data_IF_983663367811
#
_entry.id   IF_983663367811
#
_cell.length_a   1.000
_cell.length_b   1.000
_cell.length_c   1.000
_cell.angle_alpha   90.00
_cell.angle_beta   90.00
_cell.angle_gamma   90.00
#
_symmetry.space_group_name_H-M   'P 1'
#
loop_
_entity.id
_entity.type
_entity.pdbx_description
1 polymer ?
#
# COMPACT_ATOMS: atom_id res chain seq x y z
N UNK A 1 5.10 -4.04 15.47
CA UNK A 1 4.67 -5.35 16.32
C UNK A 1 5.81 -6.01 16.08
N UNK A 2 6.59 -6.97 17.07
CA UNK A 2 7.64 -7.72 17.55
C UNK A 2 6.67 -9.21 16.79
N UNK A 3 7.49 -10.58 16.26
CA UNK A 3 6.67 -11.61 15.97
C UNK A 3 6.39 -12.03 16.66
N UNK A 4 6.30 -12.15 18.09
CA UNK A 4 6.63 -13.14 19.62
C UNK A 4 4.84 -12.22 20.33
N UNK A 5 4.76 -10.93 19.75
CA UNK A 5 3.73 -10.29 19.83
C UNK A 5 2.48 -10.63 19.05
N UNK A 6 3.13 -10.64 17.78
CA UNK A 6 1.99 -11.08 16.57
C UNK A 6 1.55 -12.46 16.61
N UNK A 7 2.59 -13.39 17.32
CA UNK A 7 2.07 -14.50 17.57
C UNK A 7 0.96 -14.74 18.57
N UNK A 8 1.45 -13.86 20.01
CA UNK A 8 0.22 -14.33 20.89
C UNK A 8 -0.85 -13.97 20.60
N UNK A 9 -1.23 -12.86 20.16
CA UNK A 9 -2.43 -11.93 19.73
C UNK A 9 -3.48 -12.75 18.69
N UNK A 10 -2.45 -13.45 17.84
CA UNK A 10 -3.28 -14.24 16.82
C UNK A 10 -3.61 -15.48 17.60
N UNK A 11 -3.36 -16.03 17.90
CA UNK A 11 -2.91 -17.32 19.15
C UNK A 11 -4.37 -16.59 20.25
N UNK A 12 -4.52 -16.29 20.85
CA UNK A 12 -5.20 -15.56 21.81
C UNK A 12 -6.74 -14.93 20.25
N UNK A 13 -6.96 -14.44 19.66
CA UNK A 13 -8.30 -13.99 18.55
C UNK A 13 -8.26 -15.79 18.45
N UNK A 14 -7.38 -17.02 17.65
CA UNK A 14 -7.61 -17.97 17.27
C UNK A 14 -8.91 -18.78 18.27
N UNK A 15 -8.12 -18.81 19.40
CA UNK A 15 -8.52 -19.64 20.76
C UNK A 15 -10.03 -18.82 21.16
N UNK A 16 -10.69 -17.50 21.31
CA UNK A 16 -11.59 -16.78 21.23
C UNK A 16 -12.66 -17.53 19.96
N UNK A 17 -12.46 -17.25 18.66
CA UNK A 17 -13.26 -17.64 17.87
C UNK A 17 -13.51 -18.72 17.96
N UNK A 18 -12.76 -19.67 18.06
CA UNK A 18 -12.97 -21.10 17.99
C UNK A 18 -14.06 -21.65 19.21
N UNK A 19 -13.82 -21.11 20.60
CA UNK A 19 -14.54 -21.06 21.38
C UNK A 19 -15.95 -20.63 21.28
N UNK A 20 -15.86 -19.38 20.61
CA UNK A 20 -17.14 -18.74 20.20
C UNK A 20 -18.22 -19.76 19.12
N UNK A 21 -17.25 -20.56 17.86
CA UNK A 21 -17.77 -21.47 17.21
C UNK A 21 -18.37 -22.49 17.64
N UNK A 22 -17.91 -23.06 18.57
CA UNK A 22 -17.59 -24.23 19.61
C UNK A 22 -16.89 -25.53 18.88
N UNK A 23 -16.29 -25.23 17.97
CA UNK A 23 -14.91 -25.90 17.33
C UNK A 23 -14.01 -26.84 17.86
N UNK A 24 -13.79 -27.91 17.96
CA UNK A 24 -13.08 -28.85 18.75
C UNK A 24 -11.66 -28.63 18.20
N UNK A 25 -11.05 -27.80 18.26
CA UNK A 25 -9.43 -27.66 17.78
C UNK A 25 -8.68 -27.50 19.11
N UNK A 26 -7.70 -28.74 19.02
CA UNK A 26 -6.80 -28.79 19.76
C UNK A 26 -5.98 -27.79 20.47
N UNK A 27 -5.23 -27.43 21.58
CA UNK A 27 -4.12 -26.09 21.69
C UNK A 27 -3.02 -26.30 20.77
N UNK A 28 -2.25 -27.60 20.38
CA UNK A 28 -1.33 -27.29 19.51
C UNK A 28 -1.43 -27.19 18.14
N UNK A 29 -2.87 -27.52 17.72
CA UNK A 29 -3.15 -27.51 16.49
C UNK A 29 -3.56 -25.49 15.88
N UNK A 30 -4.19 -25.19 17.15
CA UNK A 30 -4.00 -23.40 17.38
C UNK A 30 -2.95 -22.92 17.43
N UNK A 31 -2.06 -23.42 18.18
CA UNK A 31 -0.99 -23.04 17.77
C UNK A 31 -0.05 -22.92 16.85
N UNK A 32 0.07 -24.34 15.84
CA UNK A 32 0.40 -24.27 14.44
C UNK A 32 -0.14 -23.74 13.77
N UNK A 33 -1.72 -23.25 13.31
CA UNK A 33 -2.44 -22.43 12.76
C UNK A 33 -1.49 -20.99 12.58
N UNK A 34 -1.62 -20.48 14.42
CA UNK A 34 -1.28 -19.33 14.96
C UNK A 34 0.01 -19.16 13.97
N UNK A 35 1.21 -19.97 13.67
CA UNK A 35 2.92 -19.89 13.46
C UNK A 35 2.39 -19.90 11.97
N UNK A 36 1.74 -20.75 11.59
CA UNK A 36 1.32 -20.72 9.74
C UNK A 36 1.02 -19.13 9.50
N UNK A 37 0.07 -18.25 10.05
CA UNK A 37 -0.76 -17.06 9.87
C UNK A 37 0.96 -16.15 10.08
N UNK A 38 1.53 -15.68 11.14
CA UNK A 38 2.50 -15.01 11.49
C UNK A 38 3.40 -15.09 10.89
N UNK A 39 3.92 -16.01 10.16
CA UNK A 39 5.60 -15.93 9.18
C UNK A 39 5.33 -15.18 8.55
N UNK A 40 4.05 -15.56 7.55
CA UNK A 40 4.25 -15.07 6.18
C UNK A 40 3.97 -13.87 6.65
N UNK A 41 3.51 -13.51 7.20
CA UNK A 41 3.04 -11.74 7.70
C UNK A 41 4.14 -11.02 8.21
N UNK A 42 5.19 -11.42 8.53
CA UNK A 42 6.42 -10.91 9.72
C UNK A 42 6.93 -10.79 8.54
N UNK A 43 7.04 -11.05 7.05
CA UNK A 43 8.44 -10.81 5.78
C UNK A 43 8.79 -9.39 5.81
N UNK A 44 9.83 -8.90 5.19
CA UNK A 44 10.58 -7.69 5.51
C UNK A 44 10.16 -6.32 4.48
N UNK A 45 8.88 -7.17 3.39
CA UNK A 45 8.68 -6.02 2.37
C UNK A 45 6.74 -5.77 3.31
N UNK A 46 6.07 -6.59 4.21
CA UNK A 46 5.00 -5.86 4.68
C UNK A 46 4.89 -4.80 5.39
N UNK A 47 4.49 -4.15 5.29
CA UNK A 47 4.81 -2.44 6.12
C UNK A 47 3.45 -2.25 6.16
N UNK A 48 2.40 -2.72 5.43
CA UNK A 48 1.08 -2.56 5.65
C UNK A 48 0.13 -3.47 5.79
N UNK A 49 0.31 -4.32 4.94
CA UNK A 49 -0.49 -5.75 5.23
C UNK A 49 0.37 -6.71 6.89
N UNK A 50 0.33 -6.18 7.79
CA UNK A 50 0.82 -6.84 8.64
C UNK A 50 -0.28 -7.83 9.75
N UNK A 51 0.36 -8.34 10.83
CA UNK A 51 -0.29 -9.11 11.68
C UNK A 51 -1.16 -7.95 12.39
N UNK A 52 -0.47 -6.36 12.56
CA UNK A 52 -1.50 -5.59 12.98
C UNK A 52 -2.72 -5.26 12.11
N UNK A 53 -2.67 -5.38 11.26
CA UNK A 53 -3.83 -4.79 9.87
C UNK A 53 -4.35 -6.17 10.38
N UNK A 54 -4.72 -7.17 9.80
CA UNK A 54 -5.22 -8.39 9.80
C UNK A 54 -6.25 -8.16 11.54
N UNK A 55 -5.85 -7.72 12.45
CA UNK A 55 -6.06 -7.83 13.82
C UNK A 55 -7.16 -6.88 13.87
N UNK A 56 -7.43 -5.50 13.40
CA UNK A 56 -8.01 -4.53 13.23
C UNK A 56 -9.07 -4.52 11.91
N UNK A 57 -8.74 -5.47 11.29
CA UNK A 57 -9.39 -6.02 9.71
C UNK A 57 -10.75 -6.99 10.79
N UNK A 58 -10.15 -7.42 11.46
CA UNK A 58 -10.86 -8.63 12.03
C UNK A 58 -11.35 -8.57 13.22
N UNK A 59 -11.22 -7.21 13.98
CA UNK A 59 -11.82 -6.29 15.14
C UNK A 59 -12.35 -7.69 16.19
N UNK A 60 -13.21 -7.50 17.11
CA UNK A 60 -13.35 -7.91 18.48
C UNK A 60 -14.63 -8.93 18.59
N UNK A 61 -15.72 -8.47 17.82
CA UNK A 61 -17.06 -9.26 18.36
C UNK A 61 -17.53 -10.63 17.16
N UNK A 62 -17.60 -10.02 15.94
CA UNK A 62 -18.24 -11.76 15.32
C UNK A 62 -16.87 -12.62 14.88
N UNK A 63 -17.16 -14.24 15.33
CA UNK A 63 -16.18 -14.83 15.37
C UNK A 63 -15.43 -15.42 14.11
N UNK A 64 -16.48 -15.37 13.14
CA UNK A 64 -16.68 -15.68 11.87
C UNK A 64 -15.51 -14.47 10.72
N UNK A 65 -15.65 -13.14 10.78
CA UNK A 65 -15.44 -12.45 10.40
C UNK A 65 -13.59 -12.40 11.07
N UNK A 66 -13.55 -12.43 12.54
CA UNK A 66 -12.10 -12.21 13.07
C UNK A 66 -11.06 -14.08 12.62
N UNK A 67 -12.53 -14.99 11.75
CA UNK A 67 -11.17 -16.10 11.73
C UNK A 67 -11.29 -15.79 10.01
N UNK A 68 -12.15 -15.16 9.27
CA UNK A 68 -11.57 -15.01 7.79
C UNK A 68 -10.80 -13.74 7.70
N UNK A 69 -10.48 -12.43 8.98
CA UNK A 69 -9.64 -11.76 8.67
C UNK A 69 -8.10 -12.52 8.90
N UNK A 70 -7.97 -13.21 9.92
CA UNK A 70 -6.44 -13.51 10.05
C UNK A 70 -5.92 -14.38 8.60
N UNK A 71 -6.60 -14.65 7.89
CA UNK A 71 -6.40 -15.50 6.77
C UNK A 71 -6.43 -14.69 5.38
N UNK A 72 -7.19 -13.47 5.25
CA UNK A 72 -7.39 -12.66 4.22
C UNK A 72 -5.79 -12.09 3.52
N UNK A 73 -5.00 -11.69 3.94
CA UNK A 73 -3.91 -11.11 3.15
C UNK A 73 -2.37 -12.19 3.65
N UNK A 74 -2.88 -13.44 3.62
CA UNK A 74 -2.00 -14.51 4.47
C UNK A 74 -0.97 -14.59 2.77
N UNK A 75 -1.37 -14.45 1.81
CA UNK A 75 -0.66 -14.57 0.39
C UNK A 75 -0.80 -13.32 -0.32
N UNK A 76 0.60 -12.60 -0.37
CA UNK A 76 0.27 -11.70 -0.98
C UNK A 76 1.64 -11.14 -1.96
N UNK A 77 2.04 -12.57 -3.17
CA UNK A 77 2.51 -12.40 -4.07
C UNK A 77 3.61 -11.16 -4.15
N UNK A 78 2.83 -10.44 -4.58
CA UNK A 78 3.26 -8.90 -5.27
C UNK A 78 4.19 -7.77 -4.11
N UNK A 79 3.70 -8.22 -2.95
CA UNK A 79 5.09 -7.45 -1.66
C UNK A 79 5.67 -9.06 -1.47
N UNK A 80 5.44 -10.21 -1.44
CA UNK A 80 6.29 -10.75 -0.97
C UNK A 80 7.32 -12.06 -1.78
N UNK A 81 7.22 -11.41 -3.43
CA UNK A 81 7.94 -11.87 -4.62
C UNK A 81 7.83 -13.71 -4.90
N UNK A 82 7.13 -13.96 -3.88
CA UNK A 82 7.13 -15.58 -3.60
C UNK A 82 5.92 -15.55 -2.84
N UNK A 83 5.44 -17.24 -2.79
CA UNK A 83 4.61 -18.14 -2.06
C UNK A 83 5.14 -18.81 -1.17
N UNK A 84 5.26 -18.08 0.48
CA UNK A 84 5.58 -18.79 1.58
C UNK A 84 5.67 -20.26 1.38
N UNK A 85 6.66 -20.78 1.70
CA UNK A 85 6.97 -22.68 1.49
C UNK A 85 5.78 -23.32 2.13
N UNK A 86 5.48 -22.81 3.31
CA UNK A 86 4.38 -23.51 4.39
C UNK A 86 3.13 -23.04 3.74
N UNK A 87 2.73 -22.57 2.93
CA UNK A 87 1.22 -22.80 1.92
C UNK A 87 1.24 -22.77 1.09
N UNK A 88 2.50 -23.39 0.57
CA UNK A 88 2.35 -23.86 -1.31
C UNK A 88 1.79 -25.08 -1.29
N UNK A 89 2.09 -26.32 -0.39
CA UNK A 89 1.42 -27.25 0.05
C UNK A 89 -0.13 -27.68 -0.09
N UNK A 90 -0.77 -25.92 0.22
CA UNK A 90 -2.26 -26.09 0.11
C UNK A 90 -2.72 -25.42 -1.31
N UNK A 91 -1.68 -25.11 -1.79
CA UNK A 91 -1.75 -24.26 -3.12
C UNK A 91 -1.85 -24.66 -4.27
N UNK A 92 -0.10 -25.29 -4.19
CA UNK A 92 0.26 -25.99 -5.33
C UNK A 92 -0.36 -27.46 -6.14
N UNK A 93 -1.50 -27.98 -5.60
CA UNK A 93 -1.77 -29.13 -5.80
C UNK A 93 -3.36 -28.68 -7.12
N UNK A 94 -4.08 -27.50 -6.75
CA UNK A 94 -4.65 -26.88 -7.72
C UNK A 94 -4.14 -25.84 -8.64
N UNK A 95 -3.07 -24.85 -8.26
CA UNK A 95 -2.43 -23.64 -9.41
C UNK A 95 -1.42 -24.09 -9.30
N UNK A 96 -0.69 -23.84 -10.56
CA UNK A 96 0.29 -23.76 -11.43
C UNK A 96 0.68 -22.83 -12.08
N UNK A 97 1.96 -22.01 -12.36
CA UNK A 97 2.80 -21.28 -12.52
C UNK A 97 3.05 -21.69 -14.51
N UNK A 98 2.45 -20.34 -15.18
CA UNK A 98 2.38 -20.86 -16.95
C UNK A 98 3.52 -19.36 -17.15
N UNK A 99 4.29 -19.25 -17.87
CA UNK A 99 4.93 -18.26 -18.33
C UNK A 99 5.21 -16.55 -17.10
N UNK A 100 4.99 -16.81 -15.90
CA UNK A 100 5.34 -16.06 -15.19
C UNK A 100 3.42 -15.93 -13.92
N UNK A 101 2.63 -16.34 -14.93
CA UNK A 101 1.75 -16.43 -14.33
C UNK A 101 0.89 -17.50 -14.12
N UNK A 102 0.29 -17.03 -12.26
CA UNK A 102 -0.39 -18.34 -11.82
C UNK A 102 -1.88 -18.29 -12.12
N UNK A 103 -2.04 -19.72 -13.06
CA UNK A 103 -3.17 -20.33 -13.21
C UNK A 103 -3.44 -21.18 -12.55
N UNK A 104 -5.36 -21.79 -12.38
CA UNK A 104 -5.90 -22.86 -11.60
C UNK A 104 -5.64 -23.69 -13.33
N UNK A 105 -4.95 -25.00 -12.23
CA UNK A 105 -5.14 -26.10 -13.17
C UNK A 105 -5.95 -26.62 -14.05
N UNK A 106 -6.06 -26.98 -15.24
CA UNK A 106 -7.05 -27.80 -15.77
C UNK A 106 -8.44 -29.03 -15.39
N UNK A 107 -9.04 -28.60 -15.86
CA UNK A 107 -10.46 -29.64 -15.15
C UNK A 107 -10.17 -31.56 -14.57
N UNK A 108 -8.80 -31.49 -15.88
CA UNK A 108 -8.52 -33.34 -16.11
C UNK A 108 -7.69 -33.17 -14.96
N UNK A 109 -6.53 -32.22 -14.45
CA UNK A 109 -5.40 -32.09 -13.92
C UNK A 109 -5.91 -31.63 -11.87
N UNK A 110 -7.00 -31.49 -11.94
CA UNK A 110 -7.64 -31.33 -10.90
C UNK A 110 -7.85 -32.31 -9.65
N UNK A 111 -7.12 -32.58 -8.59
CA UNK A 111 -7.94 -33.48 -7.91
C UNK A 111 -9.40 -32.94 -7.24
N UNK A 112 -10.18 -34.47 -7.19
CA UNK A 112 -11.87 -34.00 -6.43
C UNK A 112 -11.47 -33.78 -4.61
N UNK A 113 -11.73 -32.37 -4.63
CA UNK A 113 -11.27 -31.86 -3.69
C UNK A 113 -12.57 -30.95 -3.66
N UNK A 114 -13.65 -30.85 -2.60
CA UNK A 114 -14.94 -30.22 -2.55
C UNK A 114 -14.95 -28.62 -1.99
N UNK A 115 -13.96 -28.79 -0.84
CA UNK A 115 -13.03 -27.40 -0.60
C UNK A 115 -12.47 -26.48 -1.33
N UNK A 116 -11.66 -26.91 -2.37
CA UNK A 116 -11.11 -26.23 -3.74
C UNK A 116 -12.69 -25.92 -4.30
N UNK A 117 -13.62 -26.89 -5.00
CA UNK A 117 -14.56 -26.21 -5.66
C UNK A 117 -15.77 -25.52 -5.02
N UNK A 118 -15.74 -25.28 -3.55
CA UNK A 118 -16.50 -24.45 -2.83
C UNK A 118 -16.07 -22.84 -3.01
N UNK A 119 -14.46 -22.42 -2.45
CA UNK A 119 -13.46 -21.76 -2.85
C UNK A 119 -14.10 -21.14 -4.07
N UNK A 120 -13.58 -21.63 -5.73
CA UNK A 120 -13.43 -21.26 -6.80
C UNK A 120 -15.20 -20.71 -7.17
N UNK A 121 -16.39 -21.55 -6.73
CA UNK A 121 -17.47 -21.14 -6.98
C UNK A 121 -18.17 -19.54 -6.09
N UNK A 122 -17.60 -19.63 -5.17
CA UNK A 122 -17.66 -18.53 -4.22
C UNK A 122 -17.01 -16.96 -5.01
N UNK A 123 -15.99 -16.78 -5.27
CA UNK A 123 -14.99 -16.50 -6.39
C UNK A 123 -15.31 -16.40 -7.61
N UNK A 124 -15.93 -17.01 -7.96
CA UNK A 124 -17.03 -17.35 -9.95
C UNK A 124 -15.63 -17.62 -10.12
N UNK A 125 -14.51 -18.12 -9.70
CA UNK A 125 -13.12 -19.01 -10.93
C UNK A 125 -13.48 -19.80 -11.10
N UNK A 126 -13.03 -20.55 -12.58
CA UNK A 126 -13.02 -21.89 -13.44
C UNK A 126 -11.82 -22.27 -13.72
N UNK A 127 -11.83 -23.56 -13.97
CA UNK A 127 -10.60 -24.39 -13.94
C UNK A 127 -9.49 -23.73 -15.29
N UNK A 128 -8.43 -23.69 -15.21
CA UNK A 128 -7.82 -23.26 -16.38
C UNK A 128 -7.65 -22.09 -16.27
N UNK A 129 -8.42 -20.97 -15.79
CA UNK A 129 -7.90 -19.46 -15.16
C UNK A 129 -6.87 -18.80 -14.94
N UNK A 130 -6.59 -17.87 -16.26
CA UNK A 130 -5.14 -17.54 -15.76
C UNK A 130 -5.88 -16.23 -14.26
N UNK A 131 -5.23 -16.53 -13.17
CA UNK A 131 -4.98 -15.66 -12.06
C UNK A 131 -4.80 -14.05 -12.14
N UNK A 132 -5.30 -13.30 -11.66
CA UNK A 132 -5.05 -11.50 -12.22
C UNK A 132 -4.61 -11.02 -10.96
N UNK A 133 -3.62 -10.29 -10.35
CA UNK A 133 -3.52 -9.79 -9.46
C UNK A 133 -4.78 -8.70 -9.01
N UNK A 134 -5.40 -8.14 -9.78
CA UNK A 134 -6.23 -6.93 -9.61
C UNK A 134 -7.47 -7.37 -9.62
N UNK A 135 -7.73 -8.77 -9.62
CA UNK A 135 -9.10 -9.26 -9.65
C UNK A 135 -9.17 -10.53 -8.60
N UNK A 136 -8.62 -10.44 -7.62
CA UNK A 136 -8.24 -11.24 -6.50
C UNK A 136 -7.95 -12.59 -6.46
N UNK A 137 -6.44 -12.18 -6.81
CA UNK A 137 -5.61 -13.56 -6.75
C UNK A 137 -5.33 -13.99 -5.65
N UNK A 138 -4.78 -12.61 -4.52
CA UNK A 138 -4.26 -13.02 -3.53
C UNK A 138 -5.25 -13.36 -2.44
N UNK A 139 -6.69 -12.78 -2.62
CA UNK A 139 -7.57 -13.58 -1.66
C UNK A 139 -8.08 -14.86 -2.02
N UNK A 140 -8.19 -15.16 -2.89
CA UNK A 140 -8.73 -15.75 -3.35
C UNK A 140 -7.89 -17.53 -2.93
N UNK A 141 -6.40 -16.90 -2.75
CA UNK A 141 -5.21 -17.84 -2.77
C UNK A 141 -4.90 -17.98 -1.06
N UNK A 142 -5.45 -17.09 -0.42
CA UNK A 142 -5.67 -16.77 1.18
C UNK A 142 -6.87 -17.52 1.25
N UNK A 143 -7.86 -17.48 0.96
CA UNK A 143 -8.98 -18.46 1.11
C UNK A 143 -8.52 -19.33 0.69
N UNK A 144 -8.51 -20.24 -0.38
CA UNK A 144 -7.93 -21.51 -0.02
C UNK A 144 -7.06 -22.17 0.75
N UNK A 145 -6.00 -21.25 1.12
CA UNK A 145 -5.25 -21.87 1.82
C UNK A 145 -6.04 -21.98 3.57
N UNK A 146 -6.92 -20.90 3.99
CA UNK A 146 -7.82 -20.63 4.88
C UNK A 146 -8.67 -21.88 5.15
N UNK A 147 -9.56 -22.40 3.98
CA UNK A 147 -10.21 -22.99 3.52
C UNK A 147 -9.59 -24.98 4.02
N UNK A 148 -8.60 -25.20 3.42
CA UNK A 148 -7.75 -26.10 3.49
C UNK A 148 -7.14 -26.47 4.96
N UNK A 149 -6.70 -25.37 5.82
CA UNK A 149 -6.84 -25.34 7.03
C UNK A 149 -7.72 -25.59 8.24
N UNK A 150 -8.69 -24.94 7.28
CA UNK A 150 -9.95 -25.01 8.67
C UNK A 150 -10.85 -26.26 8.45
N UNK A 151 -10.47 -27.12 7.52
CA UNK A 151 -11.62 -28.21 6.50
C UNK A 151 -11.85 -29.07 7.96
N UNK A 152 -10.57 -29.39 8.58
CA UNK A 152 -11.05 -30.53 9.58
C UNK A 152 -11.78 -30.46 10.17
N UNK A 153 -12.25 -28.77 10.85
CA UNK A 153 -12.97 -28.33 11.87
C UNK A 153 -13.88 -27.60 11.98
N UNK A 154 -14.10 -26.99 10.89
CA UNK A 154 -15.17 -25.90 10.40
C UNK A 154 -16.11 -26.79 9.34
N UNK A 155 -17.85 -26.32 9.90
CA UNK A 155 -18.48 -26.85 9.26
C UNK A 155 -18.82 -26.27 7.79
N UNK A 156 -19.11 -27.29 6.60
CA UNK A 156 -19.26 -26.48 5.65
C UNK A 156 -20.01 -25.37 5.62
N UNK A 157 -21.26 -24.73 6.43
CA UNK A 157 -22.17 -23.55 6.59
C UNK A 157 -21.21 -22.54 6.68
N UNK A 158 -20.40 -22.42 7.74
CA UNK A 158 -19.31 -21.65 8.36
C UNK A 158 -17.72 -21.08 7.67
N UNK A 159 -17.13 -22.35 7.01
CA UNK A 159 -16.43 -22.65 6.01
C UNK A 159 -17.12 -21.40 4.42
N UNK A 160 -17.93 -21.87 4.19
CA UNK A 160 -19.07 -20.45 3.52
C UNK A 160 -18.77 -19.08 3.75
N UNK A 161 -19.36 -18.94 4.83
CA UNK A 161 -19.62 -17.81 5.52
C UNK A 161 -17.83 -16.86 5.55
N UNK A 162 -17.05 -17.59 5.50
CA UNK A 162 -15.09 -17.86 5.88
C UNK A 162 -14.65 -17.36 4.74
N UNK A 163 -14.74 -18.03 3.50
CA UNK A 163 -14.92 -17.70 2.36
C UNK A 163 -15.26 -16.42 1.81
N UNK A 164 -16.49 -16.27 2.42
CA UNK A 164 -16.91 -14.89 1.30
C UNK A 164 -16.97 -13.76 1.81
N UNK A 165 -16.20 -13.55 2.85
CA UNK A 165 -15.75 -12.47 3.84
C UNK A 165 -14.50 -12.37 3.37
N UNK A 166 -13.57 -13.53 3.00
CA UNK A 166 -12.44 -13.19 2.04
C UNK A 166 -12.14 -12.74 0.95
N UNK A 167 -13.25 -13.26 0.20
CA UNK A 167 -14.04 -12.92 -1.52
C UNK A 167 -14.14 -11.26 -1.21
N UNK A 168 -14.84 -10.76 -0.75
CA UNK A 168 -15.32 -9.63 -0.02
C UNK A 168 -14.42 -8.36 0.43
N UNK A 169 -13.17 -9.00 0.61
CA UNK A 169 -11.82 -8.11 0.81
C UNK A 169 -11.14 -7.88 -0.61
N UNK A 170 -11.69 -8.40 -1.80
CA UNK A 170 -11.05 -8.17 -2.81
C UNK A 170 -11.21 -6.74 -3.42
N UNK A 171 -11.04 -5.61 -3.74
CA UNK A 171 -11.23 -4.03 -3.30
C UNK A 171 -11.71 -3.43 -4.95
N UNK A 172 -12.24 -2.27 -4.46
CA UNK A 172 -12.57 -1.38 -5.97
C UNK A 172 -13.06 -1.97 -7.19
N UNK A 173 -13.72 -3.15 -7.48
CA UNK A 173 -13.98 -3.76 -8.10
C UNK A 173 -15.22 -3.04 -8.49
N UNK A 174 -15.23 -2.67 -9.94
CA UNK A 174 -16.38 -2.03 -10.54
C UNK A 174 -18.02 -2.58 -10.45
N UNK A 175 -19.36 -2.18 -10.70
CA UNK A 175 -20.72 -2.87 -10.84
C UNK A 175 -20.07 -3.52 -12.30
N UNK A 176 -21.57 -4.98 -12.82
CA UNK A 176 -21.07 -5.38 -13.77
C UNK A 176 -21.88 -4.53 -15.21
N UNK A 177 -21.62 -4.84 -16.11
CA UNK A 177 -22.92 -3.69 -17.46
C UNK A 177 -24.30 -4.05 -16.68
N UNK A 178 -24.41 -5.45 -16.43
CA UNK A 178 -25.91 -5.31 -15.79
C UNK A 178 -26.05 -4.45 -14.51
N UNK A 179 -25.32 -3.78 -13.68
CA UNK A 179 -25.34 -2.84 -13.10
C UNK A 179 -25.54 -3.73 -11.23
N UNK A 180 -24.91 -4.50 -11.39
CA UNK A 180 -24.69 -5.49 -9.80
C UNK A 180 -23.46 -5.03 -9.34
N UNK A 181 -23.54 -4.76 -7.98
CA UNK A 181 -22.54 -4.73 -6.95
C UNK A 181 -21.36 -5.77 -6.94
N UNK A 182 -20.28 -5.85 -6.65
CA UNK A 182 -19.51 -7.03 -5.66
C UNK A 182 -20.29 -7.87 -4.59
N UNK A 183 -21.57 -6.96 -3.60
CA UNK A 183 -22.35 -8.08 -2.70
C UNK A 183 -23.60 -8.44 -3.95
N UNK A 184 -23.78 -8.35 -4.66
CA UNK A 184 -24.47 -8.62 -5.41
C UNK A 184 -24.37 -9.94 -6.15
N UNK A 185 -23.14 -9.51 -6.50
CA UNK A 185 -22.56 -10.85 -7.35
C UNK A 185 -22.23 -11.82 -6.07
N UNK A 186 -21.72 -11.45 -4.98
CA UNK A 186 -21.08 -12.20 -4.25
C UNK A 186 -22.76 -13.44 -3.61
N UNK A 187 -24.19 -12.33 -3.06
CA UNK A 187 -24.84 -13.09 -2.64
C UNK A 187 -25.65 -14.46 -3.42
N UNK A 188 -25.64 -13.59 -5.10
CA UNK A 188 -25.64 -14.69 -6.03
C UNK A 188 -24.93 -16.04 -6.01
N UNK A 189 -23.82 -16.24 -5.90
CA UNK A 189 -22.87 -16.74 -5.94
C UNK A 189 -23.16 -18.13 -4.36
N UNK A 190 -23.17 -17.09 -3.19
CA UNK A 190 -23.22 -18.13 -2.21
C UNK A 190 -24.88 -19.01 -2.26
N UNK A 191 -25.60 -17.97 -3.36
CA UNK A 191 -27.19 -19.04 -2.94
C UNK A 191 -26.63 -19.95 -4.27
N UNK A 192 -26.07 -20.06 -5.19
CA UNK A 192 -25.52 -21.22 -6.34
C UNK A 192 -24.81 -22.10 -5.66
N UNK A 193 -23.75 -21.71 -4.79
CA UNK A 193 -22.61 -22.78 -4.06
C UNK A 193 -23.47 -23.30 -2.92
N UNK A 194 -24.77 -22.96 -1.92
CA UNK A 194 -25.72 -23.38 -0.82
C UNK A 194 -26.09 -24.51 -1.63
N UNK A 195 -27.06 -24.35 -3.03
CA UNK A 195 -27.41 -25.35 -3.60
C UNK A 195 -26.55 -26.49 -3.92
N UNK A 196 -25.87 -26.20 -5.01
CA UNK A 196 -24.25 -27.17 -5.27
C UNK A 196 -24.10 -28.09 -4.15
N UNK A 197 -23.33 -27.27 -2.74
CA UNK A 197 -23.13 -28.31 -1.89
C UNK A 197 -24.37 -28.62 -1.19
N UNK A 198 -25.57 -28.48 -1.04
CA UNK A 198 -26.24 -28.99 -0.54
C UNK A 198 -26.39 -28.59 1.16
N UNK A 199 -26.08 -26.94 1.31
CA UNK A 199 -24.99 -26.46 2.32
C UNK A 199 -26.45 -26.54 3.64
N UNK A 200 -27.64 -26.17 2.94
CA UNK A 200 -28.77 -25.86 3.82
C UNK A 200 -29.13 -24.77 4.04
N UNK A 201 -28.79 -23.64 3.61
CA UNK A 201 -28.27 -22.41 4.42
C UNK A 201 -29.86 -21.83 4.19
N UNK A 202 -30.48 -20.82 5.09
CA UNK A 202 -32.47 -19.98 4.43
C UNK A 202 -31.32 -18.60 4.26
N UNK A 203 -32.47 -18.27 2.97
CA UNK A 203 -31.81 -16.82 2.77
C UNK A 203 -31.58 -16.16 3.37
N UNK A 204 -32.16 -15.71 4.71
CA UNK A 204 -31.84 -15.02 5.84
C UNK A 204 -30.70 -14.84 6.07
N UNK A 205 -29.73 -16.66 6.74
CA UNK A 205 -28.48 -16.81 6.73
C UNK A 205 -27.16 -16.06 5.86
N UNK A 206 -27.91 -15.95 4.46
CA UNK A 206 -26.87 -15.87 3.00
C UNK A 206 -27.30 -14.28 3.39
N UNK A 207 -27.92 -13.58 3.44
CA UNK A 207 -28.27 -12.17 3.68
C UNK A 207 -27.25 -11.78 4.56
N UNK A 208 -27.29 -12.45 6.07
CA UNK A 208 -26.58 -12.01 6.99
C UNK A 208 -24.78 -12.34 6.56
N UNK A 209 -24.48 -13.29 6.14
CA UNK A 209 -23.21 -13.66 5.36
C UNK A 209 -22.90 -12.57 4.58
N UNK A 210 -23.84 -12.11 3.90
CA UNK A 210 -22.89 -10.94 2.58
C UNK A 210 -22.75 -9.82 3.76
N UNK A 211 -23.69 -9.19 4.38
CA UNK A 211 -23.38 -8.03 5.31
C UNK A 211 -22.01 -8.21 6.36
N UNK A 212 -21.70 -9.40 6.60
CA UNK A 212 -20.88 -9.40 7.23
C UNK A 212 -19.39 -9.37 6.64
N UNK A 213 -19.38 -10.24 5.16
CA UNK A 213 -18.40 -9.60 4.32
C UNK A 213 -18.36 -8.23 4.30
N UNK A 214 -19.28 -7.82 3.85
CA UNK A 214 -19.32 -6.36 3.81
C UNK A 214 -18.86 -5.52 5.26
N UNK A 215 -19.41 -5.76 5.98
CA UNK A 215 -18.65 -5.35 7.43
C UNK A 215 -17.04 -5.48 7.67
N UNK A 216 -16.49 -6.60 6.94
CA UNK A 216 -14.95 -7.12 6.69
C UNK A 216 -14.41 -5.87 5.74
N UNK A 217 -14.95 -6.35 4.46
CA UNK A 217 -14.33 -5.57 3.48
C UNK A 217 -14.51 -3.64 3.93
N UNK A 218 -15.24 -3.29 4.51
CA UNK A 218 -15.40 -1.88 4.70
C UNK A 218 -14.46 -1.36 6.12
N UNK A 219 -14.00 -2.65 7.09
CA UNK A 219 -12.62 -2.26 8.03
C UNK A 219 -11.06 -2.55 7.24
N UNK A 220 -11.22 -3.18 6.19
CA UNK A 220 -9.88 -3.79 5.74
C UNK A 220 -9.63 -2.30 4.43
N UNK A 221 -10.34 -1.67 4.15
CA UNK A 221 -10.15 -0.30 3.58
C UNK A 221 -10.87 0.90 4.31
N UNK A 222 -10.75 1.18 5.58
CA UNK A 222 -11.47 1.82 6.70
C UNK A 222 -10.71 3.18 6.34
N UNK A 223 -9.32 2.75 6.53
CA UNK A 223 -8.36 3.63 6.35
C UNK A 223 -8.60 5.13 5.43
N UNK A 224 -9.86 4.71 3.98
CA UNK A 224 -9.62 5.73 3.22
C UNK A 224 -10.86 6.79 3.86
N UNK A 225 -11.23 6.37 4.49
CA UNK A 225 -12.35 7.26 5.65
C UNK A 225 -11.96 7.77 6.91
N UNK A 226 -10.62 8.03 7.25
CA UNK A 226 -9.60 8.40 7.98
C UNK A 226 -10.48 10.08 8.04
N UNK A 227 -10.58 10.69 9.21
CA UNK A 227 -10.93 11.86 9.84
C UNK A 227 -10.02 12.59 9.49
N UNK A 228 -8.78 12.53 10.06
CA UNK A 228 -7.61 13.30 9.29
C UNK A 228 -7.12 12.67 8.27
N UNK A 229 -6.75 13.03 7.44
CA UNK A 229 -5.55 12.78 5.81
C UNK A 229 -4.70 12.83 5.92
N UNK A 230 -3.65 13.21 7.33
CA UNK A 230 -3.12 13.38 7.53
C UNK A 230 -2.20 11.60 8.32
N UNK A 231 -3.27 11.15 8.86
CA UNK A 231 -3.62 9.37 8.78
C UNK A 231 -3.75 8.86 7.78
N UNK A 232 -4.25 8.86 6.70
CA UNK A 232 -5.03 8.16 5.89
C UNK A 232 -3.47 8.23 4.77
N UNK A 233 -2.87 9.12 4.42
CA UNK A 233 -1.70 9.88 3.57
C UNK A 233 -0.68 8.92 4.13
N UNK A 234 -0.39 8.61 5.69
CA UNK A 234 0.62 7.32 6.63
C UNK A 234 0.62 6.38 5.91
N UNK A 235 -0.73 5.82 6.25
CA UNK A 235 -1.34 4.51 5.65
C UNK A 235 -0.92 4.44 4.09
N UNK A 236 -1.00 5.33 3.06
CA UNK A 236 -0.76 5.07 1.84
C UNK A 236 0.85 5.18 1.80
N UNK A 237 1.54 5.97 2.36
CA UNK A 237 2.45 5.79 2.58
C UNK A 237 3.67 4.32 3.08
N UNK A 238 2.59 3.73 3.62
CA UNK A 238 3.28 2.04 3.97
C UNK A 238 3.20 1.48 3.02
N UNK A 239 2.53 1.35 1.86
CA UNK A 239 2.27 0.89 0.69
C UNK A 239 3.74 1.20 -0.23
N UNK A 240 4.40 2.57 -0.44
CA UNK A 240 5.53 2.73 -1.25
C UNK A 240 6.41 1.38 -0.80
N UNK A 241 7.14 1.57 0.05
CA UNK A 241 8.12 0.15 0.34
C UNK A 241 7.72 -1.25 -0.14
N UNK A 242 6.52 -1.40 0.16
CA UNK A 242 6.07 -2.75 0.23
C UNK A 242 5.48 -2.94 -1.66
N UNK A 243 5.54 -2.06 -2.07
CA UNK A 243 4.66 -2.89 -3.48
C UNK A 243 5.79 -2.16 -4.72
N UNK A 244 7.21 -1.29 -3.82
CA UNK A 244 8.35 -1.11 -4.30
C UNK A 244 9.63 -1.34 -3.48
N UNK A 245 10.38 -2.31 -3.81
CA UNK A 245 11.21 -2.93 -2.98
C UNK A 245 12.68 -2.12 -2.92
N UNK A 246 12.73 -1.28 -4.14
CA UNK A 246 14.29 -0.53 -4.07
C UNK A 246 13.99 0.09 -2.64
N UNK A 247 12.94 0.56 -2.53
CA UNK A 247 12.66 1.99 -1.15
C UNK A 247 12.34 1.35 -0.38
N UNK A 248 12.85 -0.27 0.07
CA UNK A 248 12.92 -0.63 1.17
C UNK A 248 14.55 -0.07 2.04
N UNK A 249 15.90 0.10 1.27
CA UNK A 249 16.94 0.39 1.52
C UNK A 249 17.15 1.93 1.80
N UNK A 250 17.50 2.61 3.03
CA UNK A 250 17.20 3.77 2.95
C UNK A 250 19.00 4.56 2.85
N UNK A 251 18.99 5.78 1.58
CA UNK A 251 19.91 5.93 0.76
C UNK A 251 20.12 5.19 -0.06
N UNK A 252 19.84 4.03 -0.38
CA UNK A 252 20.08 3.21 -1.80
C UNK A 252 19.68 3.48 -3.29
N UNK A 253 18.05 3.80 -2.99
CA UNK A 253 17.11 4.60 -4.10
C UNK A 253 17.40 5.54 -4.69
N UNK A 254 17.19 5.66 -5.98
CA UNK A 254 17.36 6.95 -7.37
C UNK A 254 16.63 7.51 -7.48
N UNK A 255 16.87 9.16 -7.94
CA UNK A 255 15.83 10.17 -7.90
C UNK A 255 14.91 8.95 -9.17
N UNK A 256 14.99 8.24 -9.83
CA UNK A 256 14.17 7.76 -10.67
C UNK A 256 13.35 6.37 -10.43
N UNK A 257 14.01 5.71 -9.48
CA UNK A 257 13.28 4.72 -8.28
C UNK A 257 12.54 5.69 -7.48
N UNK A 258 12.67 6.71 -6.73
CA UNK A 258 11.67 7.55 -5.86
C UNK A 258 10.41 7.55 -6.77
N UNK A 259 10.66 8.17 -7.95
CA UNK A 259 10.08 8.70 -9.07
C UNK A 259 8.87 8.08 -9.43
N UNK A 260 9.12 7.06 -9.93
CA UNK A 260 8.21 5.64 -10.28
C UNK A 260 7.48 5.07 -9.17
N UNK A 261 7.56 5.31 -8.00
CA UNK A 261 6.89 4.61 -7.05
C UNK A 261 5.97 5.63 -6.86
N UNK A 262 6.07 7.08 -6.50
CA UNK A 262 5.08 8.49 -6.59
C UNK A 262 4.46 8.05 -7.64
N UNK A 263 4.51 8.32 -8.92
CA UNK A 263 4.24 8.27 -10.03
C UNK A 263 2.75 6.78 -10.02
N UNK A 264 3.76 5.82 -9.70
CA UNK A 264 2.42 4.64 -9.33
C UNK A 264 1.47 4.73 -8.53
N UNK A 265 1.90 5.36 -7.28
CA UNK A 265 0.38 5.70 -6.77
C UNK A 265 -0.25 6.79 -6.59
N UNK A 266 0.57 7.95 -7.55
CA UNK A 266 -0.71 9.08 -8.01
C UNK A 266 -1.72 8.42 -9.47
N UNK A 267 -0.91 7.19 -10.19
CA UNK A 267 -1.93 6.87 -10.57
C UNK A 267 -2.64 6.06 -10.53
N UNK A 268 -2.51 4.91 -9.31
CA UNK A 268 -3.80 4.41 -8.40
C UNK A 268 -4.79 5.46 -7.80
N UNK A 269 -3.99 6.38 -7.10
CA UNK A 269 -4.86 7.29 -6.16
C UNK A 269 -6.13 7.92 -7.42
N UNK A 270 -5.33 8.07 -8.40
CA UNK A 270 -6.08 9.11 -9.49
C UNK A 270 -7.31 8.16 -10.28
N UNK A 271 -7.09 6.59 -10.12
CA UNK A 271 -8.16 5.23 -10.64
C UNK A 271 -9.32 4.83 -9.76
N UNK A 272 -9.11 5.24 -8.80
CA UNK A 272 -10.49 5.04 -7.53
C UNK A 272 -11.38 6.09 -7.66
N UNK A 273 -12.28 5.18 -7.81
CA UNK A 273 -13.74 6.26 -7.38
C UNK A 273 -14.02 6.03 -6.04
N UNK A 274 -14.67 7.00 -5.52
CA UNK A 274 -14.92 7.02 -4.10
C UNK A 274 -16.22 6.17 -3.98
N UNK A 275 -17.17 5.79 -5.05
CA UNK A 275 -18.50 4.46 -4.73
C UNK A 275 -18.20 3.20 -4.64
N UNK A 276 -16.49 2.88 -4.72
CA UNK A 276 -16.32 1.56 -5.06
C UNK A 276 -15.52 1.12 -3.70
N UNK A 277 -14.94 2.31 -3.00
CA UNK A 277 -14.13 2.13 -1.74
C UNK A 277 -15.03 1.55 -1.21
N UNK A 278 -16.34 1.69 -0.53
CA UNK A 278 -16.84 1.23 0.61
C UNK A 278 -17.96 0.65 0.09
N UNK A 279 -18.47 -0.48 0.66
CA UNK A 279 -20.03 -1.30 0.26
C UNK A 279 -21.26 -1.17 1.18
N UNK A 280 -22.14 -1.03 0.83
CA UNK A 280 -23.47 -0.99 1.16
C UNK A 280 -24.33 -2.10 0.64
N UNK A 281 -24.68 -3.20 1.44
CA UNK A 281 -26.18 -4.23 1.02
C UNK A 281 -26.80 -4.50 2.35
N UNK A 282 -28.55 -4.24 1.73
CA UNK A 282 -29.68 -4.40 2.10
C UNK A 282 -29.28 -3.86 3.93
N UNK A 283 -28.80 -2.82 3.94
CA UNK A 283 -28.91 -1.65 4.93
C UNK A 283 -27.78 -2.29 6.09
N UNK A 284 -26.82 -2.48 5.47
CA UNK A 284 -25.64 -2.63 5.91
C UNK A 284 -24.13 -2.14 5.26
N UNK A 285 -23.58 -1.20 6.13
CA UNK A 285 -24.13 -0.14 6.81
C UNK A 285 -25.51 0.17 6.55
N UNK A 286 -25.60 1.41 7.88
CA UNK A 286 -27.07 2.19 7.07
C UNK A 286 -26.93 3.20 6.52
N UNK A 287 -27.58 3.64 5.72
CA UNK A 287 -27.38 4.83 5.32
C UNK A 287 -26.78 6.02 5.67
N UNK A 288 -26.51 6.38 6.60
CA UNK A 288 -26.09 7.61 7.30
C UNK A 288 -24.80 7.59 7.28
N UNK A 289 -24.35 6.07 7.77
CA UNK A 289 -22.91 5.22 8.26
C UNK A 289 -22.45 5.27 6.68
N UNK A 290 -23.20 4.99 6.13
CA UNK A 290 -22.40 4.75 4.33
C UNK A 290 -21.94 6.32 3.85
N UNK A 291 -23.10 7.30 3.67
CA UNK A 291 -22.45 8.41 3.30
C UNK A 291 -21.66 8.87 4.10
N UNK A 292 -21.55 8.58 5.28
CA UNK A 292 -20.08 9.44 6.17
C UNK A 292 -19.10 8.34 5.58
N UNK A 293 -18.79 7.59 5.16
CA UNK A 293 -17.55 6.90 4.78
C UNK A 293 -17.73 7.05 3.54
N UNK A 294 -18.27 7.41 2.49
CA UNK A 294 -18.38 8.24 0.91
C UNK A 294 -17.88 9.54 1.28
N UNK A 295 -18.44 10.36 1.99
CA UNK A 295 -18.23 11.74 2.29
C UNK A 295 -16.69 11.85 2.55
N UNK A 296 -16.26 11.35 3.29
CA UNK A 296 -14.82 11.29 4.02
C UNK A 296 -13.84 10.24 2.88
N UNK A 297 -14.11 9.21 2.26
CA UNK A 297 -13.07 8.12 0.98
C UNK A 297 -13.04 9.93 -0.08
N UNK A 298 -13.98 10.08 -0.32
CA UNK A 298 -13.96 11.35 -1.48
C UNK A 298 -13.23 12.26 -0.82
N UNK A 299 -13.05 13.11 -0.05
CA UNK A 299 -12.22 14.34 0.29
C UNK A 299 -10.82 13.54 0.68
N UNK A 300 -10.61 12.69 1.04
CA UNK A 300 -9.16 11.89 1.25
C UNK A 300 -8.72 12.01 0.01
N UNK A 301 -9.33 11.37 -0.97
CA UNK A 301 -8.78 10.85 -2.30
C UNK A 301 -8.43 12.25 -3.30
N UNK A 302 -8.92 13.19 -3.28
CA UNK A 302 -8.91 14.47 -3.51
C UNK A 302 -7.70 15.54 -3.19
N UNK A 303 -8.04 14.80 -1.78
CA UNK A 303 -6.60 15.89 -1.02
C UNK A 303 -5.77 14.99 -1.02
N UNK A 304 -5.30 13.51 -1.24
CA UNK A 304 -4.62 12.70 -1.95
C UNK A 304 -3.59 12.74 -3.00
N UNK A 305 -4.58 12.68 -4.34
CA UNK A 305 -4.20 13.36 -5.46
C UNK A 305 -3.64 14.52 -5.51
N UNK A 306 -4.38 15.31 -5.02
CA UNK A 306 -3.46 17.23 -4.73
C UNK A 306 -1.99 17.04 -4.46
N UNK A 307 -2.11 16.31 -3.27
CA UNK A 307 -0.79 16.00 -2.72
C UNK A 307 0.17 15.72 -3.19
N UNK A 308 -0.46 14.54 -4.03
CA UNK A 308 1.00 13.18 -4.88
C UNK A 308 1.09 14.18 -6.17
N UNK A 309 0.34 14.95 -6.68
CA UNK A 309 0.78 15.73 -8.02
C UNK A 309 1.84 16.67 -7.34
N UNK A 310 1.53 17.08 -6.22
CA UNK A 310 2.66 17.87 -5.62
C UNK A 310 3.98 17.96 -5.78
N UNK A 311 3.95 15.94 -4.79
CA UNK A 311 4.81 15.29 -4.56
C UNK A 311 5.64 15.43 -6.25
N UNK A 312 4.72 14.66 -7.27
CA UNK A 312 5.23 14.48 -8.54
C UNK A 312 6.10 15.56 -9.32
N UNK A 313 5.07 16.50 -9.39
CA UNK A 313 6.22 17.71 -9.72
C UNK A 313 7.63 17.94 -9.18
N UNK A 314 7.26 17.88 -8.27
CA UNK A 314 8.50 18.46 -7.27
C UNK A 314 9.99 17.16 -7.75
N UNK A 315 9.57 15.96 -7.27
CA UNK A 315 10.31 14.61 -7.89
C UNK A 315 10.86 14.67 -9.50
N UNK A 316 9.51 14.92 -10.38
CA UNK A 316 10.23 15.33 -11.89
C UNK A 316 11.25 16.32 -12.03
N UNK A 317 11.13 17.67 -11.15
CA UNK A 317 11.89 18.52 -11.57
C UNK A 317 13.30 18.01 -10.84
N UNK A 318 13.47 17.43 -9.77
CA UNK A 318 14.85 17.00 -9.61
C UNK A 318 15.35 15.27 -10.27
N UNK A 319 14.53 15.02 -11.23
CA UNK A 319 14.99 14.26 -11.81
C UNK A 319 15.45 14.59 -12.92
N UNK A 320 15.00 15.67 -13.86
CA UNK A 320 15.25 16.64 -14.69
C UNK A 320 17.01 17.47 -14.57
N UNK A 321 16.96 17.60 -13.44
CA UNK A 321 18.05 18.82 -12.84
C UNK A 321 19.27 17.19 -12.64
N UNK A 322 18.67 16.23 -12.41
CA UNK A 322 20.13 15.20 -11.97
C UNK A 322 20.62 14.57 -13.20
N UNK A 323 19.77 14.77 -14.28
CA UNK A 323 19.64 14.25 -15.57
C UNK A 323 21.43 14.54 -16.18
N UNK A 324 21.18 16.15 -15.51
CA UNK A 324 22.58 16.86 -16.33
C UNK A 324 23.62 16.48 -15.44
N UNK A 325 23.74 15.14 -14.32
CA UNK A 325 24.96 14.64 -13.76
C UNK A 325 25.30 13.69 -14.13
N UNK A 326 23.73 12.80 -13.98
CA UNK A 326 24.37 11.30 -14.57
C UNK A 326 23.10 10.28 -14.73
N UNK A 327 22.44 9.56 -15.13
CA UNK A 327 21.29 8.63 -15.14
C UNK A 327 20.65 8.08 -13.97
N UNK A 328 21.45 7.62 -13.21
CA UNK A 328 21.27 6.76 -11.80
C UNK A 328 21.67 7.75 -10.72
N UNK A 329 21.32 8.83 -10.52
CA UNK A 329 22.23 9.62 -9.07
C UNK A 329 21.18 9.39 -7.89
N UNK A 330 21.50 8.81 -6.53
CA UNK A 330 20.80 8.87 -5.64
C UNK A 330 20.20 10.01 -4.77
N UNK A 331 18.86 9.73 -4.62
CA UNK A 331 17.98 10.72 -4.05
C UNK A 331 18.84 11.65 -2.97
N UNK A 332 19.51 10.79 -2.28
CA UNK A 332 20.73 11.80 -1.14
C UNK A 332 21.07 12.43 -1.45
N UNK A 333 21.77 12.29 -3.06
CA UNK A 333 22.96 13.35 -3.63
C UNK A 333 21.99 14.48 -3.94
N UNK A 334 20.75 14.43 -4.66
CA UNK A 334 20.14 15.70 -5.14
C UNK A 334 19.31 16.67 -3.59
N UNK A 335 18.76 15.82 -2.40
CA UNK A 335 17.90 16.40 -1.63
C UNK A 335 18.64 16.11 -0.59
N UNK A 336 19.83 15.81 0.26
CA UNK A 336 20.11 15.69 1.12
C UNK A 336 20.52 14.31 2.32
N UNK A 337 21.04 14.16 2.68
CA UNK A 337 20.63 13.16 3.87
C UNK A 337 19.75 13.33 4.76
N UNK A 338 18.92 12.10 4.92
CA UNK A 338 17.48 12.14 6.41
C UNK A 338 18.66 11.96 7.44
N UNK A 339 18.89 13.06 8.48
CA UNK A 339 19.59 13.35 9.76
C UNK A 339 19.79 12.05 10.10
N UNK A 340 21.25 11.73 10.55
CA UNK A 340 21.37 10.56 11.59
C UNK A 340 21.89 11.02 12.75
N UNK A 341 21.74 10.46 13.96
CA UNK A 341 21.94 10.53 15.57
C UNK A 341 23.55 11.32 15.79
N UNK A 342 24.16 12.13 15.73
CA UNK A 342 25.70 12.25 15.93
C UNK A 342 26.27 12.90 14.05
N UNK A 343 25.33 13.08 13.04
CA UNK A 343 26.14 13.48 11.97
C UNK A 343 24.98 14.72 11.45
N UNK A 344 25.35 15.85 11.54
CA UNK A 344 25.25 16.82 10.49
C UNK A 344 24.94 17.14 9.28
N UNK A 345 24.19 16.86 8.25
CA UNK A 345 24.23 17.46 6.72
C UNK A 345 23.13 18.03 6.78
N UNK A 346 23.68 18.96 5.80
CA UNK A 346 22.60 20.03 5.01
C UNK A 346 21.63 19.51 4.05
N UNK A 347 20.51 19.53 4.54
CA UNK A 347 19.05 18.83 2.85
C UNK A 347 19.18 20.35 2.39
N UNK A 348 18.22 19.99 1.31
CA UNK A 348 18.57 20.98 0.04
C UNK A 348 17.68 22.18 0.34
N UNK A 349 16.89 21.92 1.43
CA UNK A 349 15.98 22.85 1.74
C UNK A 349 16.31 24.33 2.79
N UNK A 350 17.80 24.27 3.04
CA UNK A 350 18.38 25.03 3.85
C UNK A 350 19.04 26.21 3.15
N UNK A 351 19.13 26.07 1.87
CA UNK A 351 19.75 26.87 0.31
C UNK A 351 18.57 27.49 0.07
N UNK A 352 16.96 27.01 0.48
CA UNK A 352 15.42 27.34 -0.47
C UNK A 352 15.50 28.74 0.48
N UNK A 353 15.53 29.87 -0.67
CA UNK A 353 15.14 31.58 -0.32
C UNK A 353 13.30 31.24 0.25
N UNK A 354 13.19 32.84 1.20
CA UNK A 354 12.26 33.12 1.03
C UNK A 354 11.50 33.11 -0.09
N UNK A 355 9.93 32.44 -0.34
CA UNK A 355 9.25 33.23 -1.29
C UNK A 355 8.73 34.96 -0.66
N UNK A 356 8.92 35.65 -1.85
CA UNK A 356 7.81 37.10 -1.91
C UNK A 356 6.98 36.83 -2.23
N UNK A 357 5.56 36.98 -1.14
CA UNK A 357 4.59 37.17 -1.64
C UNK A 357 3.85 35.46 -1.72
N UNK A 358 4.27 34.84 -0.97
CA UNK A 358 3.81 33.62 -0.84
C UNK A 358 2.01 33.09 -1.13
N UNK A 359 1.86 32.17 -2.38
CA UNK A 359 0.62 31.64 -2.45
C UNK A 359 0.04 31.13 -1.05
N UNK A 360 -1.39 31.60 -0.74
CA UNK A 360 -2.32 31.82 -0.11
C UNK A 360 -3.24 30.74 -0.37
N UNK A 361 -3.36 28.92 -0.18
CA UNK A 361 -4.32 28.10 -0.49
C UNK A 361 -5.74 29.13 -0.14
N UNK A 362 -6.64 28.85 -1.28
CA UNK A 362 -8.19 29.36 -1.80
C UNK A 362 -9.02 28.23 -1.57
N UNK A 363 -8.88 27.05 -1.18
CA UNK A 363 -9.93 26.03 -0.55
C UNK A 363 -9.44 25.39 0.63
N UNK A 364 -10.60 24.54 1.10
CA UNK A 364 -10.22 24.05 2.47
C UNK A 364 -9.04 22.52 1.91
N UNK A 365 -9.45 21.95 1.04
CA UNK A 365 -8.40 21.31 0.46
C UNK A 365 -7.33 21.03 -0.01
N UNK A 366 -6.53 22.45 -0.91
CA UNK A 366 -5.46 23.45 -0.41
C UNK A 366 -5.12 23.50 0.78
N UNK A 367 -5.64 24.25 1.52
CA UNK A 367 -5.28 24.41 2.97
C UNK A 367 -4.45 23.10 3.55
N UNK A 368 -5.61 21.80 3.68
CA UNK A 368 -4.97 20.95 4.01
C UNK A 368 -4.29 20.22 3.57
N UNK A 369 -3.69 20.38 2.24
CA UNK A 369 -2.42 20.08 1.06
C UNK A 369 -1.20 20.45 1.52
N UNK A 370 -1.60 22.05 1.86
CA UNK A 370 -0.28 22.41 2.38
C UNK A 370 0.36 22.67 3.51
N UNK A 371 -1.10 22.06 4.49
CA UNK A 371 -0.83 22.18 5.76
C UNK A 371 0.15 20.35 5.65
N UNK A 372 0.14 19.24 4.56
CA UNK A 372 0.43 18.15 5.03
C UNK A 372 1.92 18.21 4.33
N UNK A 373 2.29 18.86 3.18
CA UNK A 373 2.85 19.62 2.80
C UNK A 373 4.25 19.74 3.73
N UNK A 374 4.14 20.92 4.46
CA UNK A 374 4.65 21.97 5.23
C UNK A 374 4.75 21.09 6.36
N UNK A 375 3.76 20.78 7.53
CA UNK A 375 4.07 20.16 9.01
C UNK A 375 4.19 18.46 8.57
N UNK A 376 3.87 18.17 7.84
CA UNK A 376 3.66 16.45 7.15
C UNK A 376 2.77 15.37 7.44
N UNK A 377 2.89 13.95 6.85
CA UNK A 377 1.95 13.48 7.16
C UNK A 377 1.98 12.49 8.51
N UNK A 378 0.89 11.88 9.20
CA UNK A 378 1.36 10.79 10.80
C UNK A 378 2.42 10.28 10.45
N UNK A 379 2.99 9.94 11.73
CA UNK A 379 4.24 9.26 11.63
C UNK A 379 3.91 7.80 11.12
N UNK A 380 4.39 7.59 9.81
CA UNK A 380 4.48 5.90 9.76
C UNK A 380 5.84 5.03 9.80
N UNK A 381 5.74 3.51 9.53
CA UNK A 381 6.47 2.51 10.30
C UNK A 381 7.51 2.83 8.95
N UNK A 382 7.56 3.88 8.05
CA UNK A 382 8.55 3.45 6.92
C UNK A 382 9.54 5.01 7.33
N UNK A 383 10.92 4.79 7.22
CA UNK A 383 11.38 6.23 7.68
C UNK A 383 11.95 7.32 6.32
N UNK A 384 10.73 7.90 6.24
CA UNK A 384 11.03 8.89 4.80
C UNK A 384 10.06 10.41 6.04
N UNK A 385 10.92 11.43 4.93
CA UNK A 385 10.46 12.94 5.21
C UNK A 385 9.23 12.89 5.22
N UNK A 386 8.68 12.86 6.59
CA UNK A 386 7.14 13.13 6.45
C UNK A 386 6.70 14.32 5.97
N UNK A 387 7.72 15.18 6.19
CA UNK A 387 7.36 16.81 5.24
C UNK A 387 7.90 16.90 4.09
N UNK A 388 7.04 17.59 3.53
CA UNK A 388 7.97 18.01 1.82
C UNK A 388 8.48 19.25 1.03
N UNK A 389 9.69 19.85 1.74
CA UNK A 389 10.26 21.14 1.72
C UNK A 389 10.25 21.56 0.55
N UNK A 390 10.77 21.16 -0.54
CA UNK A 390 10.60 21.35 -1.72
C UNK A 390 9.52 21.37 -2.57
N UNK A 391 8.75 20.90 -2.23
CA UNK A 391 7.27 21.09 -2.62
C UNK A 391 6.46 22.28 -2.11
N UNK A 392 6.42 22.37 -0.92
CA UNK A 392 6.09 23.31 0.17
C UNK A 392 6.83 24.64 -0.68
N UNK A 393 7.97 25.05 -1.03
CA UNK A 393 8.61 25.97 -1.68
C UNK A 393 7.82 26.35 -2.99
N UNK A 394 7.78 25.31 -3.80
CA UNK A 394 7.00 25.42 -5.48
C UNK A 394 5.78 25.60 -5.43
N UNK A 395 5.24 25.13 -4.35
CA UNK A 395 3.54 25.74 -4.10
C UNK A 395 3.45 26.76 -3.40
N UNK A 396 4.37 27.67 -3.12
CA UNK A 396 4.66 28.74 -2.25
C UNK A 396 4.47 29.87 -3.59
N UNK A 397 5.69 28.95 -4.55
CA UNK A 397 5.81 29.97 -5.62
C UNK A 397 4.93 30.34 -6.91
N UNK A 398 4.28 29.41 -6.88
CA UNK A 398 3.50 29.09 -8.02
C UNK A 398 2.05 28.87 -7.90
N UNK A 399 1.83 28.01 -6.79
CA UNK A 399 -0.02 27.78 -6.50
C UNK A 399 -0.04 26.36 -6.89
N UNK A 400 -0.90 25.89 -6.78
CA UNK A 400 -1.77 24.22 -7.02
C UNK A 400 -2.28 24.67 -8.40
N UNK A 401 -3.00 25.71 -8.70
CA UNK A 401 -3.14 25.37 -10.28
C UNK A 401 -2.02 25.24 -11.48
N UNK A 402 -1.04 25.78 -10.89
CA UNK A 402 0.36 25.75 -11.88
C UNK A 402 0.76 24.42 -11.63
N UNK A 403 0.66 23.84 -10.04
CA UNK A 403 1.48 22.56 -9.79
C UNK A 403 0.98 21.54 -10.23
N UNK A 404 -0.73 21.56 -10.86
CA UNK A 404 -1.72 20.34 -11.69
C UNK A 404 -1.41 20.83 -12.76
N UNK A 405 -1.39 21.83 -13.62
CA UNK A 405 -0.22 21.98 -14.96
C UNK A 405 0.33 21.81 -15.24
N UNK A 406 1.55 21.62 -14.32
CA UNK A 406 2.86 21.12 -14.51
C UNK A 406 2.99 19.44 -14.01
N UNK A 407 1.93 19.10 -13.66
CA UNK A 407 1.99 17.76 -12.90
C UNK A 407 1.64 16.47 -14.32
N UNK A 408 0.66 17.63 -15.55
CA UNK A 408 0.41 17.21 -16.76
C UNK A 408 1.65 17.03 -17.69
N UNK A 409 2.93 18.11 -17.85
CA UNK A 409 4.00 18.19 -18.23
C UNK A 409 4.91 17.10 -17.83
N UNK A 410 5.28 16.70 -16.57
CA UNK A 410 6.19 15.87 -15.55
C UNK A 410 5.52 14.51 -16.55
N UNK A 411 4.18 14.30 -16.19
CA UNK A 411 3.51 13.08 -17.15
C UNK A 411 4.38 12.52 -18.31
N UNK A 412 4.17 14.02 -19.62
CA UNK A 412 4.99 13.84 -20.78
C UNK A 412 6.20 13.71 -20.72
N UNK A 413 6.97 14.42 -19.91
CA UNK A 413 8.54 14.19 -19.71
C UNK A 413 8.73 12.62 -19.47
N UNK A 414 8.00 12.31 -18.66
CA UNK A 414 8.29 10.67 -18.10
C UNK A 414 7.94 9.87 -19.14
N UNK A 415 7.18 10.19 -20.26
CA UNK A 415 6.88 9.41 -21.21
C UNK A 415 8.04 9.97 -22.49
N UNK A 416 8.95 10.73 -22.71
CA UNK A 416 10.08 10.67 -23.32
C UNK A 416 9.34 12.11 -24.65
N UNK A 417 7.98 12.43 -24.26
CA UNK A 417 7.62 13.14 -25.13
C UNK A 417 7.98 14.77 -25.30
N UNK A 418 8.48 15.13 -23.86
CA UNK A 418 9.13 16.34 -24.67
C UNK A 418 10.72 16.07 -23.96
N UNK A 419 12.13 16.81 -24.06
CA UNK A 419 12.71 16.51 -23.49
C UNK A 419 13.00 17.33 -22.02
N UNK A 420 14.38 17.05 -21.53
CA UNK A 420 14.61 17.50 -20.32
C UNK A 420 14.37 19.18 -20.19
N UNK A 421 15.09 19.81 -21.43
CA UNK A 421 15.23 21.05 -21.58
C UNK A 421 13.85 21.81 -21.66
N UNK A 422 13.05 21.08 -22.32
CA UNK A 422 11.51 21.82 -22.79
C UNK A 422 11.45 21.36 -21.70
N UNK A 423 10.81 20.42 -20.82
CA UNK A 423 10.70 20.04 -19.44
C UNK A 423 10.96 21.81 -18.56
N UNK A 424 12.41 21.78 -17.92
CA UNK A 424 12.50 22.82 -17.57
C UNK A 424 12.29 24.27 -17.79
N UNK A 425 12.07 24.40 -19.22
CA UNK A 425 12.02 25.38 -19.78
C UNK A 425 10.15 26.06 -19.03
N UNK A 426 9.72 25.38 -18.98
CA UNK A 426 8.14 25.18 -18.75
C UNK A 426 7.53 25.95 -17.12
N UNK A 427 9.00 25.79 -16.18
CA UNK A 427 8.63 26.10 -14.88
C UNK A 427 9.15 28.01 -14.99
N UNK A 428 8.07 28.47 -13.93
CA UNK A 428 9.00 29.93 -14.38
C UNK A 428 10.50 30.19 -13.83
N UNK A 429 11.11 31.40 -14.61
CA UNK A 429 12.27 31.37 -14.15
C UNK A 429 12.85 31.36 -13.20
N UNK A 430 12.58 32.38 -12.58
CA UNK A 430 12.44 32.50 -11.10
C UNK A 430 12.78 31.43 -10.25
N UNK A 431 11.64 30.49 -10.17
CA UNK A 431 11.28 29.22 -9.62
C UNK A 431 12.69 28.30 -9.66
N UNK A 432 12.93 28.15 -11.01
CA UNK A 432 13.84 27.14 -11.77
C UNK A 432 15.37 27.68 -10.88
N UNK A 433 15.59 28.90 -11.30
CA UNK A 433 17.10 29.81 -10.66
C UNK A 433 17.05 29.64 -9.15
N UNK A 434 15.99 29.69 -8.47
CA UNK A 434 16.05 29.57 -6.63
C UNK A 434 16.15 28.17 -6.85
N UNK A 435 15.94 27.15 -7.32
CA UNK A 435 16.25 25.42 -6.89
C UNK A 435 17.19 25.40 -7.69
N UNK A 436 18.07 25.77 -8.68
CA UNK A 436 19.40 25.61 -9.35
C UNK A 436 20.43 26.32 -8.02
N UNK A 437 20.09 27.10 -7.51
CA UNK A 437 21.16 28.25 -6.95
C UNK A 437 21.24 27.46 -5.77
N UNK A 438 19.96 26.82 -4.94
CA UNK A 438 19.84 26.27 -3.76
C UNK A 438 20.83 24.59 -4.03
N UNK A 439 20.87 24.36 -5.25
CA UNK A 439 21.09 22.93 -5.53
C UNK A 439 23.31 23.02 -5.78
N UNK A 440 23.43 24.21 -6.08
CA UNK A 440 24.66 24.57 -6.57
C UNK A 440 25.43 25.14 -5.07
N UNK A 441 24.69 25.40 -3.62
CA UNK A 441 25.44 25.85 -2.67
C UNK A 441 25.23 24.28 -1.98
N UNK A 442 23.88 23.45 -1.97
CA UNK A 442 24.49 21.85 -1.52
C UNK A 442 25.49 21.23 -1.79
N UNK A 443 25.91 21.49 -3.39
CA UNK A 443 27.06 20.67 -3.98
C UNK A 443 28.64 21.60 -3.11
N UNK A 444 28.64 22.73 -3.76
CA UNK A 444 29.66 23.55 -2.72
C UNK A 444 29.74 23.19 -1.37
N UNK A 445 28.66 22.83 -0.31
CA UNK A 445 28.58 22.54 1.07
C UNK A 445 29.69 21.09 1.19
N UNK A 446 29.27 20.55 -0.01
CA UNK A 446 29.92 19.03 0.38
C UNK A 446 31.28 18.95 -0.38
N UNK A 447 31.64 19.81 -1.57
CA UNK A 447 33.02 20.14 -1.66
C UNK A 447 33.88 21.09 -1.10
N UNK A 448 33.24 21.81 -0.14
CA UNK A 448 34.00 21.81 1.14
C UNK A 448 34.23 21.10 2.22
N UNK A 449 33.25 20.45 2.41
CA UNK A 449 33.45 19.10 3.71
C UNK A 449 34.58 18.37 3.05
N UNK A 450 34.86 17.64 1.72
CA UNK A 450 35.57 16.92 0.98
C UNK A 450 36.58 17.82 0.86
N UNK A 451 37.24 19.32 0.70
CA UNK A 451 38.37 19.82 0.62
C UNK A 451 38.95 20.04 2.16
N UNK A 452 38.11 19.78 3.43
CA UNK A 452 38.88 19.72 4.68
C UNK A 452 39.79 18.64 4.81
N UNK A 453 39.69 17.40 4.08
CA UNK A 453 40.46 16.15 4.09
C UNK A 453 41.79 16.83 3.19
N UNK A 454 42.42 17.32 2.13
CA UNK A 454 43.05 17.98 1.99
C UNK A 454 44.41 19.40 3.01
N UNK A 455 43.66 19.27 3.89
CA UNK A 455 44.64 20.11 5.48
C UNK A 455 45.02 18.65 5.92
N UNK A 456 44.65 17.78 6.35
CA UNK A 456 44.81 16.51 7.24
C UNK A 456 45.96 15.94 6.14
N UNK A 457 46.04 16.05 4.57
CA UNK A 457 47.26 15.56 3.87
C UNK A 457 48.57 16.36 4.09
N UNK A 458 48.04 17.80 4.28
CA UNK A 458 49.06 18.54 4.43
C UNK A 458 49.89 18.78 5.72
N UNK A 459 49.57 18.31 6.96
CA UNK A 459 49.71 18.20 8.51
C UNK A 459 50.54 16.65 8.18
N UNK A 460 49.75 15.32 8.00
CA UNK A 460 50.86 14.42 7.44
C UNK A 460 52.13 14.34 7.32
N UNK A 461 52.21 15.47 5.96
CA UNK A 461 53.48 15.70 4.90
C UNK A 461 54.30 16.54 6.26
N UNK A 462 53.82 17.46 7.35
CA UNK A 462 55.00 18.10 7.77
C UNK A 462 55.60 17.55 9.00
N UNK A 463 54.63 16.79 9.72
CA UNK A 463 55.06 16.09 10.79
C UNK A 463 55.98 14.69 10.49
N UNK A 464 55.69 13.93 8.97
CA UNK A 464 57.17 13.36 8.95
C UNK A 464 58.46 13.95 8.64
N UNK A 465 58.73 15.76 8.24
CA UNK A 465 59.47 15.91 8.11
C UNK A 465 60.26 16.17 9.58
N UNK A 466 59.17 16.63 10.68
CA UNK A 466 60.16 17.25 11.83
C UNK A 466 60.53 15.66 12.86
N UNK A 467 60.27 14.35 12.51
CA UNK A 467 60.15 13.03 12.84
C UNK A 467 61.53 12.53 12.13
N UNK A 468 63.00 13.45 11.41
CA UNK A 468 63.68 13.19 10.84
C UNK A 468 64.96 14.36 11.44
N UNK A 469 64.63 15.22 12.01
CA UNK A 469 65.43 16.12 12.72
C UNK A 469 66.28 15.95 14.05
#
# INVERSE_FOLDING_TARGET
MDSAQAYEKCLKRLIWASKSLKLEIQPHQLAEIADLIVQPMTGPWRYFHTPQHIFDVGGTKEPIEVLAALFHDLVYLQADLSINFNLSYFISPFIKEIDGRLTIRQQGHLPPDKIFAMVAAIFGFVPGQILNPYVGQNEFLSALVAAKVLEPFVLPQQMLQIIACIEATIPFRPKTEDGLTTCDRLYKRLHNTNIEFNLGLNDGEIIETVKASVRMANRDVSSFAHPQAAQFLANTWNLLPETNHKLSTMGAYTVGDYRTAIQAIEAFMSSLEPNLIFHQFRGEPDNSSYELLYHRASRNLEIAQLYLKCKLVTIALIEALSLTIGVDIPLTIMMGEIPLPGFTFMPLEYFLPEVSNPYSPKTNIEKEVFDLLTIGRAKSIHSDLQHSPVATFIVKSIGFEAMTQQCDRAKQFFQDKISTEDFLDSFNPTLLENIIGALLELFESRKTAISHCYGITLLKSTNFQVKLS
#
